data_IF_304398004567
#
_entry.id   IF_304398004567
#
_cell.length_a   1.000
_cell.length_b   1.000
_cell.length_c   1.000
_cell.angle_alpha   90.00
_cell.angle_beta   90.00
_cell.angle_gamma   90.00
#
_symmetry.space_group_name_H-M   'P 1'
#
loop_
_entity.id
_entity.type
_entity.pdbx_description
1 polymer ?
#
# COMPACT_ATOMS: atom_id res chain seq x y z
N UNK A 1 -16.75 -30.03 -21.59
CA UNK A 1 -15.93 -29.29 -22.65
C UNK A 1 -14.97 -28.76 -22.08
N UNK A 2 -13.62 -28.69 -21.79
CA UNK A 2 -12.81 -27.74 -21.79
C UNK A 2 -13.07 -26.11 -22.32
N UNK A 3 -12.50 -25.46 -21.01
CA UNK A 3 -12.93 -23.91 -21.55
C UNK A 3 -12.03 -23.41 -21.97
N UNK A 4 -11.97 -22.20 -23.25
CA UNK A 4 -10.49 -21.91 -23.67
C UNK A 4 -11.22 -20.23 -23.52
N UNK A 5 -10.01 -19.52 -22.86
CA UNK A 5 -9.79 -18.78 -22.18
C UNK A 5 -8.49 -17.91 -23.19
N UNK A 6 -8.88 -16.65 -24.08
CA UNK A 6 -7.25 -15.88 -24.43
C UNK A 6 -6.56 -16.69 -25.78
N UNK A 7 -6.62 -18.28 -26.19
CA UNK A 7 -6.56 -18.74 -26.16
C UNK A 7 -5.21 -20.12 -25.73
N UNK A 8 -5.89 -20.12 -24.81
CA UNK A 8 -5.34 -21.06 -23.40
C UNK A 8 -6.36 -21.52 -22.62
N UNK A 9 -6.50 -23.60 -22.00
CA UNK A 9 -7.30 -23.53 -21.45
C UNK A 9 -7.32 -23.13 -19.89
N UNK A 10 -8.55 -23.05 -19.95
CA UNK A 10 -8.67 -22.07 -18.11
C UNK A 10 -9.54 -22.93 -17.25
N UNK A 11 -9.08 -23.44 -16.48
CA UNK A 11 -10.32 -24.26 -15.47
C UNK A 11 -11.69 -23.11 -15.06
N UNK A 12 -12.64 -23.70 -14.46
CA UNK A 12 -13.27 -23.08 -14.42
C UNK A 12 -13.25 -22.34 -13.37
N UNK A 13 -13.67 -20.64 -13.33
CA UNK A 13 -13.07 -19.86 -12.19
C UNK A 13 -14.35 -20.02 -10.84
N UNK A 14 -13.51 -19.72 -9.75
CA UNK A 14 -14.56 -20.38 -8.71
C UNK A 14 -14.03 -19.38 -7.61
N UNK A 15 -15.20 -18.59 -6.67
CA UNK A 15 -14.43 -17.93 -5.72
C UNK A 15 -14.11 -16.42 -5.89
N UNK A 16 -14.17 -15.94 -4.98
CA UNK A 16 -13.87 -14.56 -5.06
C UNK A 16 -12.32 -13.88 -6.28
N UNK A 17 -12.64 -13.07 -6.67
CA UNK A 17 -11.09 -12.67 -7.01
C UNK A 17 -10.86 -11.32 -7.18
N UNK A 18 -9.82 -10.73 -6.99
CA UNK A 18 -9.06 -9.40 -6.49
C UNK A 18 -8.20 -9.00 -7.93
N UNK A 19 -8.84 -8.03 -8.76
CA UNK A 19 -7.99 -7.51 -9.54
C UNK A 19 -7.16 -6.48 -8.93
N UNK A 20 -5.78 -6.31 -9.43
CA UNK A 20 -4.19 -5.50 -9.16
C UNK A 20 -3.79 -5.03 -10.17
N UNK A 21 -3.18 -4.09 -9.77
CA UNK A 21 -1.87 -3.55 -10.53
C UNK A 21 -2.94 -2.79 -11.73
N UNK A 22 -2.24 -3.00 -13.11
CA UNK A 22 -3.21 -2.46 -14.51
C UNK A 22 -4.78 -1.93 -14.32
N UNK A 23 -5.41 -3.33 -13.81
CA UNK A 23 -6.83 -2.97 -13.36
C UNK A 23 -6.44 -1.68 -12.20
N UNK A 24 -6.68 -2.04 -11.05
CA UNK A 24 -6.63 -0.65 -9.87
C UNK A 24 -6.16 0.47 -10.69
N UNK A 25 -5.05 0.65 -11.51
CA UNK A 25 -4.39 2.15 -12.43
C UNK A 25 -6.01 2.37 -13.12
N UNK A 26 -6.31 1.94 -13.83
CA UNK A 26 -7.43 2.17 -14.63
C UNK A 26 -8.53 2.50 -13.77
N UNK A 27 -9.24 1.75 -13.15
CA UNK A 27 -9.97 2.35 -12.68
C UNK A 27 -9.97 3.78 -11.33
N UNK A 28 -9.19 3.75 -10.74
CA UNK A 28 -8.12 4.89 -10.07
C UNK A 28 -8.12 6.03 -11.17
N UNK A 29 -7.58 5.50 -12.35
CA UNK A 29 -7.40 7.20 -13.22
C UNK A 29 -8.84 7.73 -13.67
N UNK A 30 -10.21 6.63 -13.75
CA UNK A 30 -11.41 7.30 -14.25
C UNK A 30 -12.13 7.65 -12.87
N UNK A 31 -11.69 7.36 -11.86
CA UNK A 31 -12.51 7.51 -10.55
C UNK A 31 -13.50 6.86 -9.57
N UNK A 32 -13.01 5.36 -10.55
CA UNK A 32 -14.22 5.04 -10.08
C UNK A 32 -13.85 4.44 -8.44
N UNK A 33 -14.90 3.27 -8.04
CA UNK A 33 -14.55 2.62 -6.74
C UNK A 33 -14.63 1.01 -6.84
N UNK A 34 -13.98 0.20 -6.68
CA UNK A 34 -13.63 -0.79 -6.51
C UNK A 34 -14.44 -1.85 -6.95
N UNK A 35 -15.88 -1.89 -6.59
CA UNK A 35 -17.35 -2.45 -6.57
C UNK A 35 -17.77 -2.05 -8.13
N UNK A 36 -17.35 -0.91 -8.91
CA UNK A 36 -18.05 -0.12 -9.92
C UNK A 36 -17.76 -1.40 -11.03
N UNK A 37 -18.98 -1.74 -11.87
CA UNK A 37 -19.31 -2.57 -12.64
C UNK A 37 -18.09 -2.30 -13.99
N UNK A 38 -17.65 -3.12 -14.90
CA UNK A 38 -17.00 -3.01 -16.23
C UNK A 38 -17.32 -1.73 -16.86
N UNK A 39 -18.76 -1.63 -17.21
CA UNK A 39 -19.70 -0.98 -17.74
C UNK A 39 -19.46 0.56 -17.66
N UNK A 40 -19.20 0.76 -16.44
CA UNK A 40 -18.55 1.89 -15.73
C UNK A 40 -17.46 2.38 -16.49
N UNK A 41 -16.04 1.63 -16.52
CA UNK A 41 -15.36 2.48 -17.00
C UNK A 41 -15.73 2.09 -18.17
N UNK A 42 -15.98 1.61 -18.79
CA UNK A 42 -16.51 1.43 -20.80
C UNK A 42 -17.27 2.96 -21.06
N UNK A 43 -18.09 3.69 -20.13
CA UNK A 43 -18.33 4.93 -20.29
C UNK A 43 -17.74 6.07 -20.10
N UNK A 44 -16.50 5.25 -18.56
CA UNK A 44 -15.84 6.86 -18.16
C UNK A 44 -14.98 6.96 -20.13
N UNK A 45 -14.21 5.30 -20.10
CA UNK A 45 -13.22 5.54 -21.49
C UNK A 45 -13.71 6.75 -22.47
N UNK A 46 -15.15 5.91 -22.83
CA UNK A 46 -15.73 6.91 -24.05
C UNK A 46 -15.92 8.34 -24.10
N UNK A 47 -15.93 8.46 -22.68
CA UNK A 47 -15.86 9.92 -22.75
C UNK A 47 -14.23 10.76 -22.28
N UNK A 48 -13.28 10.10 -21.91
CA UNK A 48 -11.81 10.45 -22.08
C UNK A 48 -11.71 10.44 -23.74
N UNK A 49 -11.58 9.25 -24.67
CA UNK A 49 -11.58 9.33 -25.75
C UNK A 49 -12.30 10.21 -26.73
N UNK A 50 -13.05 10.70 -26.05
CA UNK A 50 -13.68 11.59 -27.22
C UNK A 50 -13.16 12.76 -27.18
N UNK A 51 -12.33 13.45 -25.92
CA UNK A 51 -11.46 14.72 -25.61
C UNK A 51 -10.43 14.90 -26.91
N UNK A 52 -10.29 15.76 -27.15
CA UNK A 52 -9.14 16.36 -28.20
C UNK A 52 -7.94 16.22 -27.56
N UNK A 53 -7.04 15.61 -28.31
CA UNK A 53 -5.64 15.57 -27.28
C UNK A 53 -5.12 16.86 -26.75
N UNK A 54 -5.05 18.20 -27.10
CA UNK A 54 -5.01 19.43 -26.81
C UNK A 54 -5.33 19.67 -25.13
N UNK A 55 -6.67 19.29 -25.17
CA UNK A 55 -7.38 19.70 -23.70
C UNK A 55 -7.16 18.47 -23.13
N UNK A 56 -7.03 16.60 -23.05
CA UNK A 56 -6.09 16.00 -22.44
C UNK A 56 -4.98 16.42 -21.96
N UNK A 57 -4.01 16.81 -22.81
CA UNK A 57 -2.64 17.38 -22.73
C UNK A 57 -2.42 18.57 -21.39
N UNK A 58 -3.25 19.36 -21.66
CA UNK A 58 -3.73 20.70 -20.95
C UNK A 58 -4.01 20.50 -19.13
N UNK A 59 -5.05 19.36 -19.34
CA UNK A 59 -5.41 18.75 -17.79
C UNK A 59 -4.89 17.83 -17.30
N UNK A 60 -4.85 16.98 -17.93
CA UNK A 60 -3.98 15.35 -17.09
C UNK A 60 -2.54 15.38 -18.03
N UNK A 61 -1.60 16.29 -18.69
CA UNK A 61 -0.92 16.08 -19.14
C UNK A 61 0.63 16.37 -17.82
N UNK A 62 0.28 16.14 -16.84
CA UNK A 62 0.95 15.47 -15.32
C UNK A 62 1.13 14.10 -15.31
N UNK A 63 -0.05 13.88 -15.16
CA UNK A 63 0.26 12.37 -15.16
C UNK A 63 0.65 11.39 -16.52
N UNK A 64 0.71 10.24 -15.74
CA UNK A 64 2.03 9.48 -16.52
C UNK A 64 1.21 8.36 -17.42
N UNK A 65 1.06 8.65 -18.63
CA UNK A 65 0.28 7.65 -19.55
C UNK A 65 -1.29 7.86 -20.40
N UNK A 66 -0.96 9.49 -20.06
CA UNK A 66 -2.44 9.50 -20.29
C UNK A 66 -3.47 9.74 -21.28
N UNK A 67 -2.17 9.36 -22.28
CA UNK A 67 -2.94 8.69 -23.87
C UNK A 67 -3.28 7.25 -24.04
N UNK A 68 -2.53 6.27 -22.84
CA UNK A 68 -3.00 5.33 -23.15
C UNK A 68 -4.15 4.78 -22.74
N UNK A 69 -4.71 5.41 -22.02
CA UNK A 69 -6.13 5.28 -20.78
C UNK A 69 -7.42 4.87 -21.77
N UNK A 70 -7.56 5.98 -22.96
CA UNK A 70 -8.58 5.49 -24.09
C UNK A 70 -8.22 3.82 -24.81
N UNK A 71 -7.67 3.31 -24.92
CA UNK A 71 -7.04 2.34 -25.40
C UNK A 71 -7.40 1.17 -23.76
N UNK A 72 -6.57 1.53 -22.70
CA UNK A 72 -6.60 0.66 -21.58
C UNK A 72 -7.75 0.27 -21.10
N UNK A 73 -8.65 1.60 -21.06
CA UNK A 73 -10.13 1.66 -20.63
C UNK A 73 -11.40 0.17 -20.82
N UNK A 74 -11.34 0.55 -22.44
CA UNK A 74 -12.04 -0.56 -23.25
C UNK A 74 -10.98 -2.09 -22.70
N UNK A 75 -10.23 -2.30 -22.95
CA UNK A 75 -9.78 -3.17 -22.83
C UNK A 75 -9.60 -3.90 -21.69
N UNK A 76 -9.27 -3.47 -20.41
CA UNK A 76 -9.48 -4.07 -19.18
C UNK A 76 -10.67 -4.50 -18.63
N UNK A 77 -12.31 -3.78 -19.24
CA UNK A 77 -13.50 -3.97 -19.55
C UNK A 77 -13.65 -5.12 -19.90
N UNK A 78 -13.32 -5.01 -21.13
CA UNK A 78 -13.61 -6.50 -22.20
C UNK A 78 -12.55 -8.00 -21.43
N UNK A 79 -11.34 -7.34 -20.60
CA UNK A 79 -10.42 -8.49 -20.55
C UNK A 79 -11.23 -9.57 -19.80
N UNK A 80 -12.26 -8.35 -18.33
CA UNK A 80 -12.56 -9.34 -16.96
C UNK A 80 -13.78 -9.33 -17.48
N UNK A 81 -14.73 -9.08 -18.91
CA UNK A 81 -16.35 -9.98 -19.02
C UNK A 81 -15.98 -10.63 -20.11
N UNK A 82 -15.17 -10.53 -21.60
CA UNK A 82 -15.14 -11.51 -22.17
C UNK A 82 -13.84 -12.35 -22.68
N UNK A 83 -13.04 -11.72 -21.29
CA UNK A 83 -12.03 -12.40 -21.64
C UNK A 83 -12.20 -13.78 -20.77
N UNK A 84 -12.21 -13.18 -18.95
CA UNK A 84 -12.10 -13.82 -17.82
C UNK A 84 -13.25 -14.60 -17.49
N UNK A 85 -14.18 -13.94 -18.31
CA UNK A 85 -15.83 -14.30 -18.45
C UNK A 85 -16.32 -13.29 -16.77
N UNK A 86 -15.66 -12.82 -15.67
CA UNK A 86 -16.05 -12.76 -14.74
C UNK A 86 -17.69 -11.94 -14.41
N UNK A 87 -17.90 -12.01 -13.54
CA UNK A 87 -19.08 -11.09 -13.16
C UNK A 87 -18.89 -10.53 -11.85
N UNK A 88 -19.17 -8.62 -12.43
CA UNK A 88 -19.34 -7.80 -11.45
C UNK A 88 -19.20 -8.43 -9.63
N UNK A 89 -20.29 -9.12 -9.11
CA UNK A 89 -20.00 -10.13 -8.31
C UNK A 89 -18.94 -11.15 -7.76
N UNK A 90 -18.20 -11.42 -8.66
CA UNK A 90 -16.94 -12.77 -8.63
C UNK A 90 -15.77 -11.59 -8.20
N UNK A 91 -15.32 -10.43 -8.33
CA UNK A 91 -14.32 -9.57 -8.40
C UNK A 91 -14.51 -8.37 -7.78
N UNK A 92 -13.33 -8.15 -6.92
CA UNK A 92 -13.15 -6.47 -6.55
C UNK A 92 -11.83 -6.00 -7.14
N UNK A 93 -11.87 -4.64 -7.28
CA UNK A 93 -10.61 -3.64 -7.37
C UNK A 93 -9.89 -3.90 -6.33
N UNK A 94 -8.15 -4.28 -6.26
CA UNK A 94 -7.52 -4.13 -4.97
C UNK A 94 -6.87 -2.75 -5.06
N UNK A 95 -5.76 -3.05 -4.06
CA UNK A 95 -5.14 -1.86 -3.94
C UNK A 95 -3.91 -1.41 -4.67
N UNK A 96 -3.02 -0.64 -5.34
CA UNK A 96 -1.99 -0.66 -5.89
C UNK A 96 -0.61 -0.84 -5.16
N UNK A 97 -0.93 -1.42 -3.73
CA UNK A 97 0.63 -2.08 -3.16
C UNK A 97 0.57 -3.48 -2.79
N UNK A 98 -0.72 -3.87 -3.27
CA UNK A 98 -0.89 -5.37 -3.50
C UNK A 98 -0.72 -5.73 -4.27
N UNK A 99 0.92 -7.11 -4.47
CA UNK A 99 1.33 -7.55 -5.78
C UNK A 99 2.15 -9.05 -5.68
N UNK A 100 2.57 -9.26 -6.34
CA UNK A 100 3.91 -10.25 -6.37
C UNK A 100 5.21 -10.53 -5.54
N UNK A 101 4.98 -8.88 -5.39
CA UNK A 101 6.83 -8.77 -4.30
C UNK A 101 6.36 -9.63 -3.14
N UNK A 102 5.34 -9.05 -2.63
CA UNK A 102 5.10 -9.29 -1.16
C UNK A 102 4.81 -10.76 -1.14
N UNK A 103 4.12 -11.42 -1.55
CA UNK A 103 4.31 -13.01 -1.89
C UNK A 103 5.38 -13.49 -1.72
N UNK A 104 6.29 -13.35 -2.94
CA UNK A 104 7.90 -13.63 -3.40
C UNK A 104 8.73 -13.51 -1.78
N UNK A 105 8.67 -12.24 -1.24
CA UNK A 105 9.36 -12.06 0.09
C UNK A 105 9.15 -12.63 1.45
N UNK A 106 7.61 -13.13 0.89
CA UNK A 106 7.21 -13.74 2.10
C UNK A 106 7.58 -15.22 1.98
N UNK A 107 7.58 -15.90 0.71
CA UNK A 107 8.10 -17.16 0.18
C UNK A 107 9.40 -17.39 0.61
N UNK A 108 10.64 -16.19 -0.05
CA UNK A 108 11.65 -16.50 0.79
C UNK A 108 12.19 -16.16 2.48
N UNK A 109 11.33 -15.50 3.17
CA UNK A 109 11.47 -15.36 4.51
C UNK A 109 11.02 -16.69 5.30
N UNK A 110 10.03 -17.38 4.86
CA UNK A 110 9.93 -18.62 5.10
C UNK A 110 10.83 -19.66 5.19
N UNK A 111 11.51 -19.53 4.41
CA UNK A 111 13.05 -20.29 3.84
C UNK A 111 14.00 -19.72 5.10
N UNK A 112 14.10 -19.27 5.99
CA UNK A 112 14.82 -18.46 6.69
C UNK A 112 14.55 -19.56 8.18
N UNK A 113 15.89 -20.04 8.93
CA UNK A 113 15.29 -19.99 10.15
C UNK A 113 14.64 -20.07 11.11
N UNK A 114 13.77 -20.15 11.81
CA UNK A 114 12.77 -19.88 12.85
C UNK A 114 11.76 -18.62 12.57
N UNK A 115 11.51 -18.43 11.05
CA UNK A 115 10.58 -17.67 10.52
C UNK A 115 9.51 -18.52 9.93
N UNK A 116 9.92 -19.56 9.87
CA UNK A 116 8.37 -20.49 9.47
C UNK A 116 7.37 -20.73 9.96
N UNK A 117 6.01 -21.03 10.15
CA UNK A 117 4.98 -21.49 10.79
C UNK A 117 5.52 -22.34 12.38
N UNK A 118 5.61 -22.14 13.35
CA UNK A 118 5.97 -22.57 14.42
C UNK A 118 5.34 -23.73 14.74
N UNK A 119 6.22 -24.73 14.95
CA UNK A 119 5.63 -26.27 15.17
C UNK A 119 4.81 -26.65 16.12
N UNK A 120 4.10 -26.12 17.51
CA UNK A 120 2.88 -26.22 18.03
C UNK A 120 1.98 -26.50 17.37
N UNK A 121 1.92 -25.60 15.99
CA UNK A 121 0.38 -25.54 15.31
C UNK A 121 0.71 -26.82 14.23
N UNK A 122 2.24 -26.57 13.40
CA UNK A 122 2.03 -27.48 12.30
C UNK A 122 2.43 -28.74 12.41
N UNK A 123 3.17 -29.11 13.42
CA UNK A 123 3.61 -30.65 13.73
C UNK A 123 2.13 -31.66 14.45
N UNK A 124 1.47 -30.51 15.11
CA UNK A 124 -0.37 -31.39 14.83
C UNK A 124 -1.09 -31.65 13.93
N UNK A 125 -0.60 -30.87 12.93
CA UNK A 125 -1.69 -31.01 11.56
C UNK A 125 -0.90 -31.87 10.30
N UNK A 126 0.14 -32.20 10.35
CA UNK A 126 1.17 -32.41 8.99
C UNK A 126 2.34 -33.06 9.78
N UNK A 127 1.97 -34.69 9.20
CA UNK A 127 3.54 -35.56 9.28
C UNK A 127 4.67 -34.92 8.88
N UNK A 128 5.50 -35.14 9.87
CA UNK A 128 7.05 -34.21 9.93
C UNK A 128 7.68 -34.61 8.40
N UNK A 129 7.52 -36.00 7.77
CA UNK A 129 7.66 -35.57 6.07
C UNK A 129 7.20 -34.88 5.18
N UNK A 130 6.23 -34.37 5.32
CA UNK A 130 5.49 -32.84 4.65
C UNK A 130 6.10 -31.97 4.66
N UNK A 131 7.14 -31.43 5.49
CA UNK A 131 7.88 -29.97 6.15
C UNK A 131 8.79 -30.02 5.23
N UNK A 132 8.93 -28.90 4.68
CA UNK A 132 10.29 -28.70 3.93
C UNK A 132 11.84 -29.01 5.46
N UNK A 133 13.24 -29.18 4.46
CA UNK A 133 14.18 -29.03 5.25
C UNK A 133 14.69 -28.07 6.36
N UNK A 134 14.39 -27.05 5.83
CA UNK A 134 14.43 -25.48 6.19
C UNK A 134 13.63 -25.09 7.38
N UNK A 135 12.47 -26.00 7.84
CA UNK A 135 11.71 -25.92 8.81
C UNK A 135 11.94 -27.06 9.60
N UNK A 136 12.88 -28.02 9.35
CA UNK A 136 13.64 -29.09 10.21
C UNK A 136 14.56 -28.35 11.08
N UNK A 137 15.24 -27.59 10.25
CA UNK A 137 16.18 -27.13 10.90
C UNK A 137 16.45 -26.44 12.38
N UNK A 138 15.35 -25.54 12.45
CA UNK A 138 15.23 -25.10 13.72
C UNK A 138 14.98 -25.50 14.74
N UNK A 139 14.80 -27.15 14.87
CA UNK A 139 14.38 -27.82 15.89
C UNK A 139 15.90 -28.23 16.30
N UNK A 140 17.08 -28.08 15.87
CA UNK A 140 18.12 -28.42 15.65
C UNK A 140 19.15 -27.47 16.17
N UNK A 141 18.79 -25.93 16.12
CA UNK A 141 19.10 -24.56 16.51
C UNK A 141 18.41 -24.63 17.75
N UNK A 142 17.59 -25.04 17.95
CA UNK A 142 16.79 -24.58 19.47
C UNK A 142 17.62 -25.74 20.55
N UNK A 143 17.79 -27.02 20.25
CA UNK A 143 18.05 -28.02 20.77
C UNK A 143 19.90 -27.64 21.29
N UNK A 144 20.29 -27.28 20.35
CA UNK A 144 21.77 -27.04 20.42
C UNK A 144 21.70 -25.63 21.57
N UNK A 145 20.88 -24.92 21.50
CA UNK A 145 20.66 -23.80 22.88
C UNK A 145 20.19 -24.36 24.04
N UNK A 146 19.49 -25.35 24.43
CA UNK A 146 19.33 -26.15 25.87
C UNK A 146 21.16 -26.97 26.40
N UNK A 147 22.05 -27.09 25.92
CA UNK A 147 23.52 -27.49 26.23
C UNK A 147 23.95 -27.12 26.93
N UNK A 148 23.81 -25.57 27.12
CA UNK A 148 24.85 -24.96 27.61
C UNK A 148 24.82 -24.86 29.68
N UNK A 149 24.13 -26.50 29.75
CA UNK A 149 24.26 -26.74 31.52
C UNK A 149 25.78 -27.43 31.84
N UNK A 150 27.05 -26.81 31.50
CA UNK A 150 27.71 -27.75 32.57
C UNK A 150 29.35 -26.89 32.37
N UNK A 151 29.75 -26.45 33.29
CA UNK A 151 31.11 -25.45 34.15
C UNK A 151 32.47 -25.75 32.94
N UNK A 152 32.51 -24.64 32.82
CA UNK A 152 33.83 -24.48 32.75
C UNK A 152 34.45 -23.55 33.08
N UNK A 153 35.27 -23.63 34.13
CA UNK A 153 36.23 -22.73 34.95
C UNK A 153 36.88 -22.08 34.33
N UNK A 154 37.07 -20.92 33.66
CA UNK A 154 38.51 -20.13 33.05
C UNK A 154 38.47 -19.02 34.05
N UNK A 155 39.13 -18.36 34.92
CA UNK A 155 39.82 -17.01 35.75
C UNK A 155 40.71 -16.47 35.14
N UNK A 156 40.23 -14.59 35.27
CA UNK A 156 41.30 -14.10 34.62
C UNK A 156 41.14 -13.41 33.78
N UNK A 157 40.84 -11.89 33.85
CA UNK A 157 41.87 -10.88 34.06
C UNK A 157 41.16 -9.33 34.24
N UNK A 158 41.62 -8.85 34.82
CA UNK A 158 41.06 -7.49 35.35
C UNK A 158 41.08 -6.49 34.19
N UNK A 159 39.68 -5.83 33.14
CA UNK A 159 39.63 -4.97 32.64
C UNK A 159 39.08 -4.16 33.02
N UNK A 160 39.38 -2.55 33.27
CA UNK A 160 38.62 -1.70 33.57
C UNK A 160 37.72 -1.41 33.08
N UNK A 161 36.84 -0.44 33.48
CA UNK A 161 35.37 0.24 33.08
C UNK A 161 35.58 1.13 31.90
N UNK A 162 34.97 0.33 31.10
CA UNK A 162 34.09 1.16 29.76
C UNK A 162 32.61 1.36 29.37
N UNK A 163 32.48 0.35 30.37
CA UNK A 163 30.48 -0.22 29.96
C UNK A 163 29.42 0.90 30.48
N UNK A 164 30.06 2.07 31.29
CA UNK A 164 29.32 2.78 31.94
C UNK A 164 29.33 4.32 31.50
N UNK A 165 29.99 4.54 30.90
CA UNK A 165 30.50 5.42 30.15
C UNK A 165 29.66 5.55 29.10
N UNK A 166 29.90 4.54 28.17
CA UNK A 166 29.44 4.11 26.85
C UNK A 166 27.51 4.32 26.90
N UNK A 167 27.16 3.83 27.95
CA UNK A 167 25.68 3.53 28.55
C UNK A 167 25.16 5.39 28.77
N UNK A 168 25.38 5.66 29.23
CA UNK A 168 25.34 7.36 29.79
C UNK A 168 25.61 8.34 28.50
N UNK A 169 26.25 7.91 27.78
CA UNK A 169 26.43 8.83 25.88
C UNK A 169 25.17 8.75 25.41
N UNK A 170 24.65 7.06 25.83
CA UNK A 170 23.48 6.89 24.75
C UNK A 170 22.26 7.16 25.55
N UNK A 171 22.28 7.33 27.12
CA UNK A 171 21.11 8.29 27.35
C UNK A 171 20.85 9.45 27.67
N UNK A 172 21.79 10.01 27.03
CA UNK A 172 22.25 11.20 26.43
C UNK A 172 21.58 11.40 25.61
N UNK A 173 21.93 11.17 24.21
CA UNK A 173 21.68 10.73 22.59
C UNK A 173 20.32 10.75 22.99
N UNK A 174 19.82 10.06 23.34
CA UNK A 174 18.22 9.50 23.45
C UNK A 174 17.46 10.80 23.90
N UNK A 175 17.75 11.43 25.33
CA UNK A 175 17.16 12.50 25.82
C UNK A 175 17.39 13.51 24.82
N UNK A 176 18.44 14.25 23.98
CA UNK A 176 18.38 14.79 23.11
C UNK A 176 17.64 15.00 21.79
N UNK A 177 17.32 14.03 21.65
CA UNK A 177 16.84 13.07 20.81
C UNK A 177 15.18 13.37 20.92
N UNK A 178 14.75 13.18 21.98
CA UNK A 178 13.18 13.25 21.96
C UNK A 178 12.99 14.67 22.84
N UNK A 179 13.88 15.39 23.24
CA UNK A 179 13.99 17.05 23.51
C UNK A 179 13.48 17.47 22.07
N UNK A 180 14.72 17.19 21.19
CA UNK A 180 14.64 18.12 19.62
C UNK A 180 13.09 17.71 18.96
N UNK A 181 12.48 16.40 19.10
CA UNK A 181 11.57 16.23 18.75
C UNK A 181 10.34 17.31 19.03
N UNK A 182 9.93 16.93 20.67
CA UNK A 182 9.27 17.99 21.29
C UNK A 182 8.86 19.12 20.93
N UNK A 183 10.43 19.50 20.63
CA UNK A 183 10.85 21.44 20.24
C UNK A 183 10.14 21.39 18.59
N UNK A 184 10.36 20.19 17.83
CA UNK A 184 10.02 20.56 16.73
C UNK A 184 8.15 20.10 16.63
N UNK A 185 7.85 19.25 17.39
CA UNK A 185 6.29 19.55 17.74
C UNK A 185 5.75 20.79 18.00
N UNK A 186 6.33 21.21 18.65
CA UNK A 186 5.82 22.35 19.51
C UNK A 186 6.02 23.82 19.05
N UNK A 187 7.30 23.87 17.73
CA UNK A 187 7.22 24.71 16.70
C UNK A 187 6.40 24.54 15.43
N UNK A 188 5.67 23.00 15.15
CA UNK A 188 4.99 22.85 14.18
C UNK A 188 3.36 23.47 14.78
N UNK A 189 3.18 23.11 16.49
CA UNK A 189 1.79 23.59 16.47
C UNK A 189 2.13 25.10 16.68
N UNK A 190 2.95 26.05 17.00
CA UNK A 190 2.58 27.59 17.15
C UNK A 190 3.05 27.86 15.82
N UNK A 191 3.59 27.67 14.90
CA UNK A 191 3.43 28.34 13.37
C UNK A 191 2.00 28.05 12.85
N UNK A 192 1.11 27.21 13.67
CA UNK A 192 -0.31 27.67 13.23
C UNK A 192 -1.51 27.80 13.94
N UNK A 193 -0.61 28.87 14.93
CA UNK A 193 -1.37 30.00 15.58
C UNK A 193 -0.93 30.88 15.87
N UNK A 194 -0.55 32.20 14.97
CA UNK A 194 -0.64 33.57 14.72
C UNK A 194 0.47 34.13 13.83
N UNK A 195 -0.61 34.85 13.18
CA UNK A 195 -0.72 36.42 12.59
C UNK A 195 -1.78 36.54 12.01
N UNK A 196 -2.99 36.63 12.50
CA UNK A 196 -3.97 37.32 11.81
C UNK A 196 -4.01 38.93 12.03
N UNK A 197 -3.31 39.53 11.82
CA UNK A 197 -3.48 41.07 12.06
C UNK A 197 -4.26 41.62 11.43
N UNK A 198 -5.69 42.34 11.68
CA UNK A 198 -6.67 43.27 10.66
C UNK A 198 -5.86 44.64 11.00
N UNK A 199 -6.08 44.86 9.31
CA UNK A 199 -6.56 46.26 8.95
C UNK A 199 -7.57 46.16 8.26
N UNK A 200 -8.93 46.73 8.97
CA UNK A 200 -10.00 47.56 8.39
C UNK A 200 -9.71 48.39 7.02
N UNK A 201 -9.75 48.18 6.01
CA UNK A 201 -10.54 49.45 5.31
C UNK A 201 -12.01 49.62 5.04
N UNK A 202 -12.22 50.21 5.52
CA UNK A 202 -13.89 50.47 4.97
C UNK A 202 -13.52 50.84 3.69
N UNK A 203 -14.25 51.06 3.03
CA UNK A 203 -15.05 51.83 1.90
C UNK A 203 -16.81 51.43 1.03
N UNK A 204 -17.40 52.07 0.98
CA UNK A 204 -18.58 51.71 1.10
C UNK A 204 -18.97 51.05 -0.84
N UNK A 205 -20.16 50.51 -1.05
CA UNK A 205 -21.17 50.45 -2.15
C UNK A 205 -21.84 51.41 -2.94
N UNK A 206 -22.33 51.19 -3.43
CA UNK A 206 -23.25 49.95 -3.64
C UNK A 206 -24.10 49.99 -5.28
N UNK A 207 -24.65 48.76 -5.49
CA UNK A 207 -25.34 48.45 -7.15
C UNK A 207 -24.62 48.34 -8.49
N UNK A 208 -24.74 47.31 -9.05
CA UNK A 208 -26.38 46.62 -9.50
C UNK A 208 -25.86 44.96 -9.80
N UNK A 209 -27.02 44.24 -9.58
CA UNK A 209 -26.99 42.98 -10.20
C UNK A 209 -27.06 42.67 -12.00
N UNK A 210 -27.89 41.40 -12.19
CA UNK A 210 -27.75 39.93 -11.83
C UNK A 210 -27.40 38.92 -12.50
N UNK A 211 -27.96 37.71 -12.27
CA UNK A 211 -28.06 36.48 -12.76
C UNK A 211 -27.64 35.14 -12.71
N UNK A 212 -28.26 34.06 -12.63
CA UNK A 212 -28.07 32.55 -13.00
C UNK A 212 -26.92 31.36 -12.29
N UNK A 213 -27.86 30.94 -11.37
CA UNK A 213 -27.69 29.90 -10.81
C UNK A 213 -27.01 28.87 -11.16
N UNK A 214 -25.72 27.79 -10.27
CA UNK A 214 -25.80 26.91 -10.63
C UNK A 214 -25.57 26.05 -9.06
N UNK A 215 -26.07 24.53 -9.18
CA UNK A 215 -25.93 23.72 -8.24
C UNK A 215 -24.18 23.50 -7.20
N UNK A 216 -23.98 23.43 -5.61
CA UNK A 216 -23.33 23.44 -4.83
C UNK A 216 -22.86 21.92 -5.27
N UNK A 217 -21.80 21.61 -5.89
CA UNK A 217 -20.86 20.44 -5.69
C UNK A 217 -20.19 20.79 -4.68
N UNK A 218 -20.13 20.20 -3.55
CA UNK A 218 -19.56 19.75 -2.25
C UNK A 218 -17.97 19.55 -2.77
N UNK A 219 -17.11 20.51 -2.45
CA UNK A 219 -15.38 19.81 -3.06
C UNK A 219 -15.06 19.38 -1.85
N UNK A 220 -14.89 17.93 -1.66
CA UNK A 220 -14.09 16.41 -0.91
C UNK A 220 -12.62 17.08 -0.93
N UNK A 221 -11.74 17.80 -0.44
CA UNK A 221 -10.43 18.20 -0.85
C UNK A 221 -10.12 16.43 0.01
N UNK A 222 -9.77 15.83 -0.39
CA UNK A 222 -8.63 14.49 -0.20
C UNK A 222 -7.27 14.76 -0.47
N UNK A 223 -7.08 15.41 1.14
CA UNK A 223 -5.32 15.19 1.60
C UNK A 223 -4.37 14.00 0.81
N UNK A 224 -3.67 14.22 0.12
CA UNK A 224 -2.56 13.40 -0.39
C UNK A 224 -1.64 12.85 0.34
N UNK A 225 -1.23 11.74 0.95
CA UNK A 225 -0.10 11.29 1.83
C UNK A 225 0.45 10.51 1.04
N UNK A 226 1.56 10.19 0.55
CA UNK A 226 2.72 9.61 -0.03
C UNK A 226 2.71 8.40 0.66
#
# INVERSE_FOLDING_TARGET
GRHCVLGSEQPKLQGPFVALAGFYVVWKFFGLAGGDAPAAVLGAARGHCALPWREVSSTLGHHINVEKYCMWGPYVAHLITAGLGLTPEQYDIGSGDVGWPVGAALAEALRLPGMGPQPPLVARLLPARLLPSSWAAAEQAAALATDEGSLGEWGGSSGLGLGAGLRLLWALLLVLLFAWCCACLVTRAWGRVGLGGGIVRVFGGPLSLPLAGRGRQAQQRRTWLV
#
